data_IF_899703800872
#
_entry.id   IF_899703800872
#
_cell.length_a   1.000
_cell.length_b   1.000
_cell.length_c   1.000
_cell.angle_alpha   90.00
_cell.angle_beta   90.00
_cell.angle_gamma   90.00
#
_symmetry.space_group_name_H-M   'P 1'
#
loop_
_entity.id
_entity.type
_entity.pdbx_description
1 polymer ?
#
# COMPACT_ATOMS: atom_id res chain seq x y z
N UNK A 1 -33.35 41.39 41.60
CA UNK A 1 -32.64 41.16 40.68
C UNK A 1 -33.50 41.08 38.96
N UNK A 2 -33.30 42.03 38.29
CA UNK A 2 -34.27 42.11 37.34
C UNK A 2 -34.03 41.13 36.52
N UNK A 3 -35.35 40.20 35.48
CA UNK A 3 -35.65 39.06 35.14
C UNK A 3 -34.90 39.04 33.80
N UNK A 4 -34.47 40.17 33.14
CA UNK A 4 -33.85 40.81 32.03
C UNK A 4 -32.54 40.19 32.40
N UNK A 5 -31.61 40.39 33.20
CA UNK A 5 -29.95 40.10 33.23
C UNK A 5 -30.55 38.56 33.46
N UNK A 6 -30.98 37.87 33.69
CA UNK A 6 -31.03 36.27 34.13
C UNK A 6 -31.10 35.68 32.77
N UNK A 7 -31.60 36.07 32.00
CA UNK A 7 -31.95 35.55 30.31
C UNK A 7 -31.12 35.55 30.01
N UNK A 8 -30.11 36.92 29.64
CA UNK A 8 -29.00 37.09 28.77
C UNK A 8 -27.93 36.50 29.07
N UNK A 9 -27.50 36.13 30.42
CA UNK A 9 -26.57 35.08 31.15
C UNK A 9 -26.92 33.88 30.39
N UNK A 10 -28.07 33.61 30.88
CA UNK A 10 -28.36 32.00 30.20
C UNK A 10 -28.34 31.57 28.86
N UNK A 11 -28.71 32.95 27.74
CA UNK A 11 -28.33 32.63 26.74
C UNK A 11 -26.79 32.65 26.31
N UNK A 12 -26.15 33.53 27.04
CA UNK A 12 -24.74 33.15 26.96
C UNK A 12 -23.74 32.05 27.26
N UNK A 13 -24.71 31.52 28.06
CA UNK A 13 -23.89 30.23 28.46
C UNK A 13 -24.54 29.16 27.56
N UNK A 14 -25.48 29.23 26.99
CA UNK A 14 -25.71 28.39 25.91
C UNK A 14 -25.23 28.19 24.47
N UNK A 15 -24.52 29.80 24.36
CA UNK A 15 -23.60 30.25 23.12
C UNK A 15 -22.36 29.87 23.35
N UNK A 16 -22.13 29.77 24.10
CA UNK A 16 -20.56 29.12 24.81
C UNK A 16 -20.80 27.86 24.52
N UNK A 17 -21.77 26.75 25.30
CA UNK A 17 -21.88 25.51 25.06
C UNK A 17 -22.08 25.40 23.92
N UNK A 18 -22.63 25.78 23.35
CA UNK A 18 -22.92 25.10 21.23
C UNK A 18 -21.80 25.44 20.92
N UNK A 19 -20.99 26.95 21.38
CA UNK A 19 -19.44 26.87 20.34
C UNK A 19 -18.51 25.85 20.90
N UNK A 20 -18.78 25.10 22.26
CA UNK A 20 -17.87 24.49 22.94
C UNK A 20 -17.78 23.12 21.79
N UNK A 21 -19.12 22.99 21.24
CA UNK A 21 -19.40 21.19 20.84
C UNK A 21 -18.45 21.39 19.68
N UNK A 22 -18.78 23.07 18.69
CA UNK A 22 -18.32 23.02 17.71
C UNK A 22 -17.00 22.89 17.60
N UNK A 23 -16.08 23.46 18.43
CA UNK A 23 -15.00 22.98 17.99
C UNK A 23 -14.14 21.54 18.82
N UNK A 24 -15.32 21.07 19.80
CA UNK A 24 -14.83 19.84 19.52
C UNK A 24 -14.99 19.27 18.31
N UNK A 25 -16.09 19.21 17.73
CA UNK A 25 -16.00 18.35 16.25
C UNK A 25 -14.90 18.72 15.42
N UNK A 26 -14.58 20.00 15.27
CA UNK A 26 -13.74 20.23 14.48
C UNK A 26 -12.42 19.40 14.69
N UNK A 27 -11.96 19.69 15.95
CA UNK A 27 -10.89 18.54 16.76
C UNK A 27 -10.88 17.25 16.42
N UNK A 28 -11.92 16.61 16.16
CA UNK A 28 -11.93 14.63 15.55
C UNK A 28 -11.41 14.65 14.08
N UNK A 29 -12.31 15.84 13.41
CA UNK A 29 -12.07 15.93 11.84
C UNK A 29 -10.19 15.68 11.61
N UNK A 30 -9.34 15.83 12.15
CA UNK A 30 -7.77 15.72 11.91
C UNK A 30 -7.09 14.34 12.57
N UNK A 31 -8.22 13.31 12.57
CA UNK A 31 -7.28 12.04 12.83
C UNK A 31 -7.81 10.88 11.57
N UNK A 32 -8.03 10.92 10.32
CA UNK A 32 -7.66 10.03 9.03
C UNK A 32 -6.65 10.05 8.76
N UNK A 33 -5.77 9.09 8.95
CA UNK A 33 -5.01 8.56 8.06
C UNK A 33 -5.07 7.61 7.83
N UNK A 34 -5.34 7.55 6.64
CA UNK A 34 -5.61 6.20 5.33
C UNK A 34 -4.03 5.83 5.24
N UNK A 35 -4.14 4.27 5.21
CA UNK A 35 -3.26 3.32 5.08
C UNK A 35 -3.45 2.82 4.06
N UNK A 36 -2.11 2.92 2.95
CA UNK A 36 -2.58 1.54 1.89
C UNK A 36 -2.46 0.21 1.88
N UNK A 37 -3.42 -0.56 2.19
CA UNK A 37 -3.37 -1.85 2.36
C UNK A 37 -3.80 -2.72 1.28
N UNK A 38 -2.92 -3.95 0.66
CA UNK A 38 -3.56 -4.72 -0.09
C UNK A 38 -3.32 -6.26 0.09
N UNK A 39 -3.83 -7.35 -0.25
CA UNK A 39 -4.25 -8.27 -0.17
C UNK A 39 -3.03 -9.16 -1.11
N UNK A 40 -2.80 -8.34 -1.81
CA UNK A 40 -1.81 -9.40 -2.97
C UNK A 40 -0.34 -8.17 -3.10
N UNK A 41 0.53 -8.93 -3.52
CA UNK A 41 2.00 -7.96 -4.05
C UNK A 41 1.68 -6.88 -5.50
N UNK A 42 1.84 -5.77 -4.94
CA UNK A 42 1.75 -4.98 -5.95
C UNK A 42 2.49 -4.31 -6.45
N UNK A 43 3.23 -4.75 -7.76
CA UNK A 43 4.52 -3.99 -8.17
C UNK A 43 4.34 -2.36 -9.56
N UNK A 44 4.84 -1.73 -9.06
CA UNK A 44 4.25 -0.68 -9.91
C UNK A 44 5.54 -0.05 -10.84
N UNK A 45 5.97 -0.18 -11.58
CA UNK A 45 6.91 0.25 -12.20
C UNK A 45 7.03 1.56 -12.66
N UNK A 46 7.82 2.39 -12.44
CA UNK A 46 8.24 3.87 -12.86
C UNK A 46 9.07 3.75 -13.97
N UNK A 47 9.42 4.93 -14.68
CA UNK A 47 10.62 5.25 -15.69
C UNK A 47 11.93 5.27 -15.01
N UNK A 48 11.91 5.37 -13.68
CA UNK A 48 13.38 5.68 -12.50
C UNK A 48 13.31 5.01 -11.44
N UNK A 49 12.20 4.18 -10.92
CA UNK A 49 11.86 3.54 -10.04
C UNK A 49 11.05 2.23 -10.30
N UNK A 50 11.08 1.59 -8.88
CA UNK A 50 9.56 0.53 -8.63
C UNK A 50 9.10 1.13 -7.23
N UNK A 51 7.70 0.70 -7.33
CA UNK A 51 6.82 0.99 -5.83
C UNK A 51 6.66 -0.48 -5.82
N UNK A 52 7.08 -0.83 -4.42
CA UNK A 52 6.00 -2.34 -4.36
C UNK A 52 5.61 -2.05 -3.35
N UNK A 53 3.92 -3.38 -2.84
CA UNK A 53 3.12 -2.36 -1.98
C UNK A 53 2.72 -4.29 -1.43
N UNK A 54 3.49 -4.71 -0.39
CA UNK A 54 3.22 -5.97 0.17
C UNK A 54 1.90 -6.53 0.75
N UNK A 55 1.54 -7.60 0.47
CA UNK A 55 0.21 -8.10 1.00
C UNK A 55 0.32 -7.63 2.82
N UNK A 56 -0.36 -7.04 3.39
CA UNK A 56 -0.28 -6.35 4.78
C UNK A 56 -1.42 -7.21 5.49
N UNK A 57 -2.46 -8.21 4.89
CA UNK A 57 -2.80 -9.05 5.74
C UNK A 57 -1.47 -10.48 6.35
N UNK A 58 -0.91 -10.59 6.10
CA UNK A 58 0.42 -11.83 6.11
C UNK A 58 1.08 -11.21 7.23
N UNK A 59 1.05 -9.47 7.57
CA UNK A 59 1.67 -8.79 8.55
C UNK A 59 1.65 -9.39 10.11
N UNK A 60 0.36 -9.72 10.25
CA UNK A 60 -0.32 -10.35 11.68
C UNK A 60 -0.15 -12.18 12.10
N UNK A 61 0.11 -12.68 10.27
CA UNK A 61 0.52 -14.05 10.45
C UNK A 61 2.05 -14.29 11.07
N UNK A 62 2.51 -14.66 12.12
CA UNK A 62 3.79 -14.83 12.41
C UNK A 62 4.52 -16.08 11.52
N UNK A 63 4.54 -15.74 10.51
CA UNK A 63 5.29 -16.41 9.40
C UNK A 63 4.33 -17.38 8.84
N UNK A 64 4.57 -17.63 7.45
CA UNK A 64 3.61 -18.56 6.63
C UNK A 64 3.62 -19.93 7.36
N UNK A 65 2.58 -20.44 7.72
CA UNK A 65 2.79 -21.97 8.58
C UNK A 65 2.19 -22.91 7.39
N UNK A 66 1.94 -22.27 5.85
CA UNK A 66 1.44 -22.91 5.48
C UNK A 66 1.39 -22.73 3.58
N UNK A 67 1.77 -23.17 3.02
CA UNK A 67 2.08 -23.16 1.53
C UNK A 67 0.66 -22.09 1.18
N UNK A 68 0.85 -20.97 0.88
CA UNK A 68 -0.08 -19.66 0.45
C UNK A 68 -0.35 -18.95 -0.63
N UNK A 69 -0.78 -19.25 -1.72
CA UNK A 69 -1.33 -18.91 -3.08
C UNK A 69 -1.70 -17.01 -2.90
N UNK A 70 -0.68 -16.25 -3.71
CA UNK A 70 -1.31 -14.63 -3.34
C UNK A 70 -0.77 -14.19 -4.80
N UNK A 71 -1.71 -13.43 -5.24
CA UNK A 71 -1.45 -12.88 -6.47
C UNK A 71 -0.44 -11.68 -6.38
N UNK A 72 0.21 -11.35 -7.75
CA UNK A 72 0.96 -10.83 -7.91
C UNK A 72 0.61 -9.73 -9.04
N UNK A 73 0.35 -8.69 -8.82
CA UNK A 73 -0.22 -7.53 -9.74
C UNK A 73 1.00 -6.71 -10.04
N UNK A 74 1.23 -6.78 -11.37
CA UNK A 74 2.74 -5.52 -12.12
C UNK A 74 2.03 -4.64 -12.79
N UNK A 75 2.20 -3.50 -12.11
CA UNK A 75 1.56 -2.21 -13.29
C UNK A 75 2.50 -1.89 -13.94
N UNK A 76 2.36 -1.37 -15.56
CA UNK A 76 3.74 -0.66 -16.00
C UNK A 76 2.93 0.47 -16.39
N UNK A 77 3.61 1.58 -15.75
CA UNK A 77 3.56 3.03 -15.67
C UNK A 77 4.38 3.55 -16.74
N UNK A 78 5.25 3.12 -16.97
CA UNK A 78 6.09 3.10 -17.73
C UNK A 78 5.85 4.01 -19.83
N UNK A 79 6.47 4.10 -20.13
CA UNK A 79 6.41 4.59 -21.99
C UNK A 79 6.67 3.26 -22.80
N UNK A 80 6.99 2.60 -22.06
CA UNK A 80 7.31 1.24 -23.36
C UNK A 80 7.22 -0.17 -22.57
N UNK A 81 7.14 -1.08 -22.82
CA UNK A 81 6.73 -2.57 -22.97
C UNK A 81 7.73 -2.85 -22.02
N UNK A 82 6.87 -3.38 -20.84
CA UNK A 82 7.57 -4.06 -19.41
C UNK A 82 7.60 -5.49 -19.76
N UNK A 83 8.95 -6.07 -19.72
CA UNK A 83 9.34 -7.79 -19.62
C UNK A 83 9.79 -8.21 -18.52
N UNK A 84 9.46 -9.13 -17.65
CA UNK A 84 10.15 -9.30 -16.70
C UNK A 84 10.06 -10.96 -16.66
N UNK A 85 10.70 -11.40 -15.03
CA UNK A 85 10.52 -12.68 -14.56
C UNK A 85 10.23 -12.66 -13.00
N UNK A 86 9.46 -13.55 -12.56
CA UNK A 86 9.14 -13.48 -11.31
C UNK A 86 9.62 -15.38 -11.15
N UNK A 87 10.50 -14.62 -10.17
CA UNK A 87 11.81 -16.12 -9.56
C UNK A 87 11.54 -16.69 -8.00
N UNK A 88 11.41 -17.53 -8.07
CA UNK A 88 11.30 -18.29 -6.35
C UNK A 88 12.98 -17.93 -6.17
N UNK A 89 13.58 -18.03 -5.00
CA UNK A 89 15.15 -17.82 -4.55
C UNK A 89 15.55 -19.73 -4.77
N UNK A 90 14.89 -20.85 -4.98
CA UNK A 90 15.08 -22.21 -5.25
C UNK A 90 15.05 -22.57 -6.65
N UNK A 91 14.80 -20.95 -7.66
CA UNK A 91 15.18 -21.75 -9.42
C UNK A 91 13.67 -22.30 -9.84
N UNK A 92 12.63 -22.98 -8.57
CA UNK A 92 11.42 -23.91 -8.89
C UNK A 92 10.62 -23.60 -9.64
N UNK A 93 10.38 -22.02 -9.62
CA UNK A 93 9.06 -21.62 -10.11
C UNK A 93 9.73 -19.88 -11.23
N UNK A 94 9.71 -20.49 -12.36
CA UNK A 94 9.93 -19.35 -13.30
C UNK A 94 8.37 -18.81 -14.14
N UNK A 95 8.08 -17.67 -14.08
CA UNK A 95 6.92 -17.14 -14.59
C UNK A 95 7.50 -15.94 -15.34
N UNK A 96 7.35 -15.82 -16.50
CA UNK A 96 7.38 -14.60 -17.86
C UNK A 96 6.25 -13.53 -18.04
N UNK A 97 6.21 -12.37 -17.90
CA UNK A 97 5.30 -11.55 -17.87
C UNK A 97 5.55 -10.42 -18.96
N UNK A 98 4.99 -10.20 -20.07
CA UNK A 98 5.27 -9.33 -20.79
C UNK A 98 3.89 -8.10 -20.36
N UNK A 99 4.19 -7.14 -20.36
CA UNK A 99 3.38 -5.97 -20.26
C UNK A 99 2.82 -4.72 -20.62
N UNK A 100 2.35 -4.09 -21.70
CA UNK A 100 1.96 -3.17 -22.89
C UNK A 100 1.73 -1.62 -21.48
N UNK A 101 2.48 -0.79 -22.20
CA UNK A 101 2.42 0.68 -21.32
C UNK A 101 1.30 0.79 -20.79
N UNK A 102 1.38 1.54 -19.64
CA UNK A 102 -0.02 1.85 -18.76
C UNK A 102 -0.94 0.86 -18.22
N UNK A 103 -0.64 -0.68 -18.89
CA UNK A 103 -1.47 -1.82 -18.77
C UNK A 103 -0.60 -2.42 -17.59
N UNK A 104 -1.77 -3.50 -16.63
CA UNK A 104 -1.39 -4.35 -15.83
C UNK A 104 -1.44 -5.85 -15.63
N UNK A 105 -0.95 -6.60 -15.70
CA UNK A 105 -0.99 -8.21 -15.35
C UNK A 105 -0.84 -8.75 -13.77
N UNK A 106 -2.03 -9.59 -13.69
CA UNK A 106 -1.67 -10.19 -12.23
C UNK A 106 -1.31 -11.64 -12.85
N UNK A 107 -0.50 -12.62 -11.70
CA UNK A 107 -0.27 -13.59 -11.82
C UNK A 107 -0.09 -14.40 -10.43
N UNK A 108 -0.40 -15.70 -10.70
CA UNK A 108 -0.63 -16.44 -8.58
C UNK A 108 0.57 -16.99 -8.75
N UNK A 109 1.39 -16.38 -7.64
CA UNK A 109 2.57 -17.20 -6.88
C UNK A 109 2.55 -17.52 -5.06
N UNK A 110 2.75 -18.73 -4.75
CA UNK A 110 2.82 -20.03 -4.14
C UNK A 110 4.10 -19.37 -3.44
N UNK A 111 3.81 -18.73 -1.95
CA UNK A 111 4.36 -18.45 -1.42
C UNK A 111 4.96 -19.52 -0.39
N UNK A 112 5.75 -19.74 -0.19
CA UNK A 112 6.95 -21.18 1.02
C UNK A 112 7.14 -20.10 1.83
N UNK A 113 7.68 -21.15 2.86
CA UNK A 113 8.01 -20.24 4.34
C UNK A 113 9.74 -20.47 4.09
N UNK A 114 10.00 -19.15 4.46
CA UNK A 114 11.43 -19.19 4.46
C UNK A 114 11.91 -18.75 2.88
N UNK A 115 11.26 -19.16 2.19
CA UNK A 115 11.67 -18.73 0.50
C UNK A 115 11.54 -17.64 0.32
N UNK A 116 12.54 -16.67 -0.70
CA UNK A 116 12.30 -15.42 -1.16
C UNK A 116 12.21 -15.48 -2.67
N UNK A 117 11.13 -14.14 -2.77
CA UNK A 117 10.46 -13.85 -4.54
C UNK A 117 10.98 -12.71 -4.57
N UNK A 118 11.56 -12.97 -5.91
CA UNK A 118 12.17 -12.14 -6.74
C UNK A 118 11.35 -11.32 -8.16
N UNK A 119 10.99 -10.51 -8.73
CA UNK A 119 10.65 -9.80 -10.00
C UNK A 119 12.27 -9.28 -10.38
N UNK A 120 12.24 -9.84 -11.81
CA UNK A 120 13.52 -9.36 -13.00
C UNK A 120 13.27 -8.75 -14.26
N UNK A 121 13.39 -7.21 -13.86
CA UNK A 121 12.51 -6.58 -15.26
C UNK A 121 13.85 -6.78 -16.26
N UNK A 122 13.72 -7.46 -17.07
CA UNK A 122 14.53 -7.57 -18.25
C UNK A 122 14.20 -6.53 -19.46
N UNK A 123 13.41 -5.86 -19.40
CA UNK A 123 13.11 -4.84 -20.59
C UNK A 123 12.29 -3.84 -19.58
N UNK A 124 12.25 -2.46 -19.61
CA UNK A 124 13.77 -2.16 -19.23
C UNK A 124 14.67 -2.64 -18.21
N UNK A 125 16.01 -3.15 -18.55
CA UNK A 125 16.38 -3.80 -17.76
C UNK A 125 16.61 -2.42 -16.45
N UNK A 126 16.54 -3.01 -15.06
CA UNK A 126 16.80 -2.64 -13.86
C UNK A 126 17.15 -3.68 -12.76
N UNK A 127 17.30 -3.54 -11.29
CA UNK A 127 17.46 -4.11 -10.44
C UNK A 127 16.60 -5.03 -10.17
N UNK A 128 17.04 -6.41 -9.88
CA UNK A 128 16.07 -7.35 -8.95
C UNK A 128 15.51 -6.66 -7.68
N UNK A 129 13.99 -6.65 -8.00
CA UNK A 129 12.95 -6.18 -6.86
C UNK A 129 12.72 -7.59 -6.29
N UNK A 130 13.65 -7.09 -4.88
CA UNK A 130 12.95 -8.18 -3.75
C UNK A 130 11.22 -8.40 -3.20
N UNK A 131 10.39 -9.37 -3.10
CA UNK A 131 9.15 -9.09 -2.42
C UNK A 131 9.25 -9.49 -1.39
N UNK A 132 8.78 -8.12 -0.55
CA UNK A 132 8.97 -8.52 1.39
C UNK A 132 7.50 -8.88 1.34
N UNK A 133 7.21 -9.69 2.24
CA UNK A 133 6.23 -9.99 2.40
C UNK A 133 5.59 -9.14 4.24
N UNK A 134 4.57 -8.88 4.00
CA UNK A 134 4.63 -7.34 4.98
C UNK A 134 4.82 -6.09 5.50
N UNK A 135 5.79 -5.76 4.21
CA UNK A 135 6.23 -4.54 4.26
C UNK A 135 4.69 -3.27 3.78
N UNK A 136 4.68 -2.64 4.61
CA UNK A 136 3.51 -1.62 4.17
C UNK A 136 3.82 -0.98 2.62
N UNK A 137 5.31 -0.44 2.21
CA UNK A 137 5.09 -0.15 0.88
C UNK A 137 6.43 0.13 1.25
N UNK A 138 7.57 0.14 -0.33
CA UNK A 138 8.89 0.34 -0.71
C UNK A 138 8.76 1.01 -1.95
N UNK A 139 10.24 1.66 -1.94
CA UNK A 139 10.44 2.17 -3.36
C UNK A 139 12.24 1.49 -3.95
N UNK A 140 12.39 1.19 -4.90
CA UNK A 140 13.71 0.78 -5.12
C UNK A 140 14.07 1.60 -6.68
N UNK A 141 15.16 2.24 -6.07
CA UNK A 141 15.67 3.39 -6.79
C UNK A 141 16.17 2.98 -8.15
N UNK A 142 16.89 3.59 -9.29
CA UNK A 142 17.65 3.25 -10.31
C UNK A 142 19.27 3.13 -9.46
N UNK A 143 19.76 2.25 -9.84
CA UNK A 143 21.23 2.39 -9.69
C UNK A 143 21.61 3.37 -10.09
N UNK A 144 22.25 4.48 -9.42
CA UNK A 144 23.31 5.46 -10.19
C UNK A 144 24.62 4.80 -10.51
#
# INVERSE_FOLDING_TARGET
>A
MCPFLKKQIIDNINAMNKLSVFFFLFLFSFLSFSQERSSAFIITAHGDYYKVLGPSALVGLKGITKSQTVAVIIENKTLSKLVGKIESGQKDQVEFVTIEAGHSKSIDLTLKKGHKYYFYPLSPAFQRVELMIGKKAYEIPAKR
#
